data_IF_719128578637
#
_entry.id   IF_719128578637
#
_cell.length_a   1.000
_cell.length_b   1.000
_cell.length_c   1.000
_cell.angle_alpha   90.00
_cell.angle_beta   90.00
_cell.angle_gamma   90.00
#
_symmetry.space_group_name_H-M   'P 1'
#
loop_
_entity.id
_entity.type
_entity.pdbx_description
1 polymer ?
#
# COMPACT_ATOMS: atom_id res chain seq x y z
N UNK A 1 -48.93 -6.05 18.73
CA UNK A 1 -48.96 -6.20 17.45
C UNK A 1 -47.80 -6.71 16.22
N UNK A 2 -47.41 -7.81 16.53
CA UNK A 2 -47.38 -8.84 15.35
C UNK A 2 -47.09 -8.25 13.73
N UNK A 3 -45.60 -8.58 13.28
CA UNK A 3 -45.79 -8.98 12.19
C UNK A 3 -44.38 -9.08 11.55
N UNK A 4 -43.81 -10.91 11.69
CA UNK A 4 -42.67 -11.40 11.64
C UNK A 4 -43.29 -11.84 9.50
N UNK A 5 -41.85 -11.91 9.26
CA UNK A 5 -42.01 -12.66 7.63
C UNK A 5 -39.92 -12.67 7.33
N UNK A 6 -40.05 -14.02 7.60
CA UNK A 6 -40.31 -15.84 7.05
C UNK A 6 -39.48 -15.55 6.35
N UNK A 7 -37.88 -16.62 6.65
CA UNK A 7 -37.04 -17.30 5.69
C UNK A 7 -37.33 -18.02 4.71
N UNK A 8 -36.73 -17.93 3.43
CA UNK A 8 -36.80 -18.80 2.40
C UNK A 8 -35.25 -19.42 2.37
N UNK A 9 -35.37 -20.34 2.56
CA UNK A 9 -33.61 -21.15 1.96
C UNK A 9 -33.99 -22.00 0.36
N UNK A 10 -32.52 -21.92 -0.10
CA UNK A 10 -32.65 -22.92 -1.35
C UNK A 10 -31.11 -23.22 -1.70
N UNK A 11 -30.10 -23.91 -1.59
CA UNK A 11 -29.97 -25.34 -1.56
C UNK A 11 -29.24 -25.67 -3.14
N UNK A 12 -27.80 -26.03 -3.20
CA UNK A 12 -27.54 -27.47 -3.85
C UNK A 12 -26.77 -26.70 -5.45
N UNK A 13 -25.69 -27.33 -4.87
CA UNK A 13 -24.89 -28.29 -6.35
C UNK A 13 -23.06 -28.30 -5.78
N UNK A 14 -23.26 -29.50 -5.37
CA UNK A 14 -22.02 -30.35 -5.41
C UNK A 14 -21.60 -30.52 -7.00
N UNK A 15 -19.92 -30.25 -7.13
CA UNK A 15 -18.96 -31.26 -8.05
C UNK A 15 -17.78 -31.53 -7.73
N UNK A 16 -17.80 -33.35 -7.34
CA UNK A 16 -16.70 -33.33 -7.50
C UNK A 16 -16.20 -34.51 -8.79
N UNK A 17 -14.70 -34.82 -8.78
CA UNK A 17 -14.25 -36.12 -9.76
C UNK A 17 -13.49 -35.41 -10.57
N UNK A 18 -12.49 -35.74 -10.78
CA UNK A 18 -11.73 -36.67 -10.61
C UNK A 18 -10.18 -36.69 -11.17
N UNK A 19 -9.31 -37.64 -10.74
CA UNK A 19 -7.64 -37.58 -10.69
C UNK A 19 -7.19 -38.64 -12.28
N UNK A 20 -6.54 -38.37 -12.75
CA UNK A 20 -5.76 -39.02 -13.72
C UNK A 20 -4.55 -39.36 -14.09
N UNK A 21 -3.16 -39.51 -13.59
CA UNK A 21 -2.18 -39.45 -13.75
C UNK A 21 -1.33 -40.22 -14.88
N UNK A 22 -0.99 -39.76 -16.08
CA UNK A 22 0.51 -40.68 -16.63
C UNK A 22 1.75 -39.60 -17.53
N UNK A 23 2.39 -40.07 -17.88
CA UNK A 23 3.47 -40.54 -17.60
C UNK A 23 4.41 -40.05 -18.00
N UNK A 24 5.84 -40.25 -17.27
CA UNK A 24 7.27 -39.77 -17.58
C UNK A 24 8.14 -40.41 -18.83
N UNK A 25 8.55 -38.97 -19.34
CA UNK A 25 9.70 -39.58 -20.47
C UNK A 25 10.63 -38.89 -20.46
N UNK A 26 11.75 -40.08 -20.01
CA UNK A 26 13.24 -39.48 -19.72
C UNK A 26 14.22 -39.49 -21.21
N UNK A 27 14.57 -38.28 -21.22
CA UNK A 27 15.07 -37.99 -21.96
C UNK A 27 16.37 -36.83 -21.46
N UNK A 28 18.16 -38.02 -21.96
CA UNK A 28 19.34 -37.47 -21.76
C UNK A 28 19.83 -36.28 -22.60
N UNK A 29 20.75 -35.78 -21.91
CA UNK A 29 21.72 -35.05 -22.73
C UNK A 29 22.15 -33.95 -23.37
N UNK A 30 22.60 -33.31 -22.81
CA UNK A 30 23.92 -32.00 -22.89
C UNK A 30 23.39 -30.89 -23.48
N UNK A 31 23.86 -29.56 -22.97
CA UNK A 31 25.15 -29.12 -23.13
C UNK A 31 25.68 -28.09 -22.63
N UNK A 32 26.65 -27.68 -22.20
CA UNK A 32 27.06 -26.54 -21.12
C UNK A 32 26.74 -25.37 -21.82
N UNK A 33 26.33 -24.17 -21.13
CA UNK A 33 25.79 -23.15 -21.55
C UNK A 33 26.05 -21.98 -20.70
N UNK A 34 27.43 -21.19 -20.56
CA UNK A 34 27.67 -20.03 -19.87
C UNK A 34 26.96 -19.63 -18.96
N UNK A 35 27.10 -19.55 -17.51
CA UNK A 35 26.42 -18.46 -17.13
C UNK A 35 25.97 -17.12 -17.34
N UNK A 36 25.37 -16.96 -18.35
CA UNK A 36 24.45 -15.77 -18.40
C UNK A 36 23.59 -15.27 -17.13
N UNK A 37 24.13 -13.92 -16.29
CA UNK A 37 22.96 -13.87 -15.73
C UNK A 37 21.25 -13.82 -16.16
N UNK A 38 20.52 -14.61 -15.40
CA UNK A 38 19.25 -14.76 -16.03
C UNK A 38 18.61 -13.62 -16.39
N UNK A 39 18.52 -13.63 -17.57
CA UNK A 39 17.57 -12.29 -18.79
C UNK A 39 16.77 -11.49 -17.22
N UNK A 40 16.20 -10.63 -17.29
CA UNK A 40 15.67 -9.61 -16.29
C UNK A 40 14.30 -10.69 -17.09
N UNK A 41 13.39 -10.72 -15.74
CA UNK A 41 12.37 -11.55 -15.89
C UNK A 41 11.34 -9.99 -16.69
N UNK A 42 10.78 -10.52 -17.85
CA UNK A 42 9.44 -9.65 -18.89
C UNK A 42 9.10 -8.78 -17.39
N UNK A 43 9.43 -7.21 -17.39
CA UNK A 43 8.41 -6.49 -16.08
C UNK A 43 7.19 -6.81 -16.35
N UNK A 44 6.53 -7.66 -15.02
CA UNK A 44 5.25 -8.41 -15.54
C UNK A 44 3.98 -7.40 -16.10
N UNK A 45 4.16 -6.10 -15.36
CA UNK A 45 3.74 -4.73 -15.83
C UNK A 45 3.74 -4.29 -17.40
N UNK A 46 4.75 -4.72 -18.25
CA UNK A 46 4.90 -4.44 -19.80
C UNK A 46 4.92 -3.39 -19.80
N UNK A 47 5.34 -2.23 -19.25
CA UNK A 47 6.10 -0.94 -18.93
C UNK A 47 7.01 -0.43 -18.37
N UNK A 48 7.86 0.41 -18.57
CA UNK A 48 9.19 0.99 -17.40
C UNK A 48 8.42 1.17 -16.09
N UNK A 49 9.25 1.11 -15.54
CA UNK A 49 9.44 1.36 -13.91
C UNK A 49 9.63 2.60 -13.61
N UNK A 50 8.45 2.92 -12.84
CA UNK A 50 8.63 4.89 -12.32
C UNK A 50 9.52 4.98 -11.47
N UNK A 51 10.14 6.30 -11.93
CA UNK A 51 11.52 6.77 -11.22
C UNK A 51 11.53 8.41 -11.10
N UNK A 52 11.97 8.85 -9.87
CA UNK A 52 12.07 10.28 -9.70
C UNK A 52 12.62 11.01 -10.88
N UNK A 53 11.90 11.95 -11.83
CA UNK A 53 12.65 12.76 -12.42
C UNK A 53 13.73 13.72 -12.27
N UNK A 54 14.89 13.98 -12.84
CA UNK A 54 15.94 14.64 -12.29
C UNK A 54 16.05 16.05 -11.43
N UNK A 55 16.43 15.76 -10.51
CA UNK A 55 16.22 17.12 -8.84
C UNK A 55 15.29 16.76 -8.32
N UNK A 56 14.22 15.68 -8.28
CA UNK A 56 13.32 14.90 -7.24
C UNK A 56 14.14 14.06 -6.55
N UNK A 57 13.79 13.89 -5.49
CA UNK A 57 13.81 13.13 -4.20
C UNK A 57 12.83 11.79 -4.57
N UNK A 58 13.27 10.32 -4.51
CA UNK A 58 12.86 9.41 -4.17
C UNK A 58 12.32 9.30 -2.78
N UNK A 59 12.60 10.13 -1.62
CA UNK A 59 12.76 9.94 -0.24
C UNK A 59 12.39 10.59 0.29
N UNK A 60 10.50 11.26 -0.02
CA UNK A 60 9.88 12.13 0.67
C UNK A 60 10.02 12.20 1.72
N UNK A 61 10.08 13.19 2.92
CA UNK A 61 10.16 13.42 4.11
C UNK A 61 9.17 13.66 5.07
N UNK A 62 8.14 14.59 4.29
CA UNK A 62 7.01 15.29 4.23
C UNK A 62 6.06 14.93 3.61
N UNK A 63 4.65 14.87 3.84
CA UNK A 63 3.52 15.04 2.69
C UNK A 63 3.80 16.11 1.21
N UNK A 64 4.43 17.00 2.07
CA UNK A 64 4.52 17.91 0.47
C UNK A 64 5.22 17.78 -0.74
N UNK A 65 6.69 17.25 0.17
CA UNK A 65 7.81 16.39 -0.38
C UNK A 65 6.98 15.35 -1.18
N UNK A 66 5.89 14.58 -0.87
CA UNK A 66 5.42 12.89 -1.20
C UNK A 66 4.66 13.69 -2.45
N UNK A 67 3.83 14.81 -2.17
CA UNK A 67 2.81 15.60 -3.67
C UNK A 67 3.98 16.15 -4.60
N UNK A 68 4.77 17.09 -3.99
CA UNK A 68 5.70 17.35 -5.18
C UNK A 68 6.73 16.04 -5.88
N UNK A 69 6.58 14.86 -5.78
CA UNK A 69 7.08 13.74 -6.03
C UNK A 69 5.88 13.13 -7.13
N UNK A 70 4.66 13.02 -6.38
CA UNK A 70 3.55 12.79 -7.16
C UNK A 70 3.29 13.60 -8.53
N UNK A 71 3.40 14.70 -7.82
CA UNK A 71 3.63 15.68 -9.25
C UNK A 71 4.69 15.88 -10.56
N UNK A 72 5.50 15.44 -10.19
CA UNK A 72 6.45 15.39 -10.85
C UNK A 72 6.52 14.00 -12.02
N UNK A 73 5.76 13.22 -11.35
CA UNK A 73 5.78 11.83 -12.27
C UNK A 73 4.89 11.51 -13.30
N UNK A 74 4.78 10.58 -14.26
CA UNK A 74 4.54 11.05 -15.49
C UNK A 74 3.20 11.00 -15.15
N UNK A 75 1.98 11.63 -16.13
CA UNK A 75 0.49 11.62 -15.56
C UNK A 75 -0.28 10.09 -16.99
N UNK A 76 -1.00 9.44 -16.17
CA UNK A 76 -1.75 9.37 -15.31
C UNK A 76 -0.78 8.51 -14.27
N UNK A 77 -0.63 9.14 -12.98
CA UNK A 77 0.10 8.84 -11.64
C UNK A 77 -0.83 7.74 -11.15
N UNK A 78 -0.27 6.51 -11.33
CA UNK A 78 -1.12 5.73 -10.30
C UNK A 78 -0.18 5.48 -8.28
N UNK A 79 -0.64 4.97 -7.90
CA UNK A 79 -0.47 4.37 -6.83
C UNK A 79 1.34 3.65 -6.82
N UNK A 80 1.14 2.52 -7.78
CA UNK A 80 2.03 2.02 -8.01
C UNK A 80 3.52 2.59 -8.65
N UNK A 81 2.89 3.46 -9.91
CA UNK A 81 4.07 4.47 -9.95
C UNK A 81 4.84 5.10 -8.98
N UNK A 82 4.30 5.63 -7.79
CA UNK A 82 4.68 6.24 -6.73
C UNK A 82 5.56 5.48 -6.11
N UNK A 83 5.02 3.72 -5.93
CA UNK A 83 5.58 3.63 -4.67
C UNK A 83 7.25 2.76 -5.90
N UNK A 84 6.68 2.71 -7.00
CA UNK A 84 8.22 2.16 -7.98
C UNK A 84 9.20 3.09 -7.64
N UNK A 85 8.75 4.95 -7.35
CA UNK A 85 10.10 5.65 -7.46
C UNK A 85 10.04 5.79 -6.60
N UNK A 86 9.96 5.58 -5.25
CA UNK A 86 10.45 5.82 -3.93
C UNK A 86 12.31 4.78 -4.19
N UNK A 87 12.82 5.69 -3.29
CA UNK A 87 14.03 5.01 -3.30
C UNK A 87 14.27 3.91 -2.44
N UNK A 88 15.35 3.25 -2.78
CA UNK A 88 15.52 1.47 -2.00
C UNK A 88 17.12 2.03 -0.82
N UNK A 89 16.70 1.13 -0.01
CA UNK A 89 15.49 -0.18 0.67
C UNK A 89 14.73 0.75 0.93
N UNK A 90 13.46 0.02 0.39
CA UNK A 90 12.27 0.41 1.06
C UNK A 90 12.19 -0.45 2.45
N UNK A 91 11.54 0.44 3.50
CA UNK A 91 11.31 0.50 5.17
C UNK A 91 9.92 0.07 4.98
N UNK A 92 9.24 -1.08 4.83
CA UNK A 92 7.85 -1.21 5.20
C UNK A 92 7.67 -2.19 6.43
N UNK A 93 6.42 -1.74 7.01
CA UNK A 93 5.01 -2.72 8.27
C UNK A 93 3.87 -2.74 7.41
N UNK A 94 3.36 -4.31 7.65
CA UNK A 94 2.03 -4.68 6.78
C UNK A 94 1.26 -5.26 7.80
N UNK A 95 0.06 -5.05 7.76
CA UNK A 95 -0.86 -5.60 8.90
C UNK A 95 -2.45 -5.74 8.05
N UNK A 96 -2.69 -7.24 8.30
CA UNK A 96 -4.43 -7.73 7.69
C UNK A 96 -5.45 -6.82 8.40
N UNK A 97 -5.32 -6.24 9.54
CA UNK A 97 -6.40 -5.76 10.22
C UNK A 97 -7.50 -4.99 8.93
N UNK A 98 -8.70 -5.27 9.20
CA UNK A 98 -9.55 -4.87 8.94
C UNK A 98 -10.60 -3.62 9.50
N UNK A 99 -9.89 -3.39 10.58
CA UNK A 99 -10.63 -2.55 11.57
C UNK A 99 -9.34 -0.88 11.22
N UNK A 100 -10.08 -0.29 10.11
CA UNK A 100 -9.30 0.65 9.41
C UNK A 100 -9.99 1.53 8.70
N UNK A 101 -10.29 2.54 8.30
CA UNK A 101 -10.55 3.55 7.33
C UNK A 101 -10.17 3.36 6.21
N UNK A 102 -9.39 2.77 5.83
CA UNK A 102 -8.35 2.10 4.84
C UNK A 102 -8.13 -0.05 5.14
N UNK A 103 -9.25 -0.21 5.14
CA UNK A 103 -9.56 -1.61 5.73
C UNK A 103 -8.51 -3.06 4.85
N UNK A 104 -7.41 -3.64 5.53
CA UNK A 104 -7.07 -4.71 4.73
C UNK A 104 -7.65 -5.47 4.44
N UNK A 105 -7.99 -6.17 2.85
CA UNK A 105 -8.46 -7.52 2.59
C UNK A 105 -8.67 -8.59 2.72
N UNK A 106 -7.18 -8.92 3.07
CA UNK A 106 -7.00 -9.94 3.49
C UNK A 106 -5.47 -10.42 3.73
N UNK A 107 -5.05 -11.32 4.55
CA UNK A 107 -3.49 -11.67 5.13
C UNK A 107 -2.40 -11.26 3.48
N UNK A 108 -3.19 -11.68 2.41
CA UNK A 108 -2.78 -11.76 0.98
C UNK A 108 -2.66 -10.76 0.59
N UNK A 109 -3.38 -9.66 0.70
CA UNK A 109 -3.65 -8.43 0.62
C UNK A 109 -3.49 -6.87 1.64
N UNK A 110 -2.52 -6.85 2.39
CA UNK A 110 -2.20 -6.21 3.94
C UNK A 110 -2.98 -5.33 3.01
N UNK A 111 -2.49 -4.00 4.43
CA UNK A 111 -2.74 -2.24 4.72
C UNK A 111 -0.85 -2.55 4.20
N UNK A 112 0.09 -1.91 3.91
CA UNK A 112 1.13 -1.53 3.63
C UNK A 112 1.69 -0.34 4.35
N UNK A 113 2.32 0.01 5.35
CA UNK A 113 2.87 0.95 5.93
C UNK A 113 4.34 1.34 5.44
N UNK A 114 4.92 2.42 4.32
CA UNK A 114 6.13 2.65 4.07
C UNK A 114 6.78 3.46 4.41
N UNK A 115 8.15 3.38 5.51
CA UNK A 115 8.34 4.56 6.35
C UNK A 115 9.51 5.72 5.37
N UNK A 116 9.48 6.78 5.51
CA UNK A 116 10.76 7.64 4.89
C UNK A 116 10.51 8.58 5.76
N UNK A 117 12.06 8.15 7.18
CA UNK A 117 11.92 9.48 7.65
C UNK A 117 11.01 8.83 9.01
N UNK A 118 10.23 10.43 9.09
CA UNK A 118 9.13 10.40 10.24
C UNK A 118 8.06 10.46 8.85
N UNK A 119 7.84 10.16 8.07
CA UNK A 119 6.70 10.26 7.10
C UNK A 119 6.00 8.79 6.88
N UNK A 120 4.82 8.38 6.76
CA UNK A 120 4.28 7.03 6.73
C UNK A 120 3.78 7.31 5.69
N UNK A 121 3.36 6.47 4.98
CA UNK A 121 2.80 6.66 3.10
C UNK A 121 2.17 5.03 3.00
N UNK A 122 0.89 4.66 3.45
CA UNK A 122 0.18 3.50 3.33
C UNK A 122 -0.58 3.57 2.04
N UNK A 123 -0.43 1.82 1.63
CA UNK A 123 -1.17 1.70 0.08
C UNK A 123 -1.45 0.58 0.74
N UNK A 124 -2.86 0.13 0.13
CA UNK A 124 -3.59 -0.97 0.11
C UNK A 124 -3.07 -1.77 -0.81
N UNK A 125 -3.16 -3.07 -0.99
CA UNK A 125 -2.97 -4.28 -2.27
C UNK A 125 -4.03 -4.00 -3.29
N UNK A 126 -5.16 -4.50 -2.75
CA UNK A 126 -6.45 -4.57 -3.51
C UNK A 126 -7.79 -4.13 -2.79
N UNK A 127 -8.96 -3.90 -3.65
CA UNK A 127 -10.17 -3.24 -3.55
C UNK A 127 -9.94 -1.59 -3.68
N UNK A 128 -11.46 -1.10 -3.19
CA UNK A 128 -11.53 0.36 -3.51
C UNK A 128 -10.35 0.96 -2.78
N UNK A 129 -10.31 0.50 -1.57
CA UNK A 129 -9.09 1.57 -1.07
C UNK A 129 -7.29 1.98 -1.90
N UNK A 130 -7.51 1.03 -2.96
CA UNK A 130 -6.22 0.68 -3.42
C UNK A 130 -6.00 1.78 -4.04
N UNK A 131 -7.12 2.69 -5.11
CA UNK A 131 -6.75 3.81 -5.30
C UNK A 131 -6.21 5.22 -4.40
N UNK A 132 -5.92 5.05 -3.23
CA UNK A 132 -5.72 5.67 -2.18
C UNK A 132 -4.08 5.62 -1.87
N UNK A 133 -3.35 6.91 -1.16
CA UNK A 133 -2.32 6.78 -0.60
C UNK A 133 -2.97 7.61 0.91
N UNK A 134 -2.74 7.15 1.69
CA UNK A 134 -2.65 7.64 3.28
C UNK A 134 -1.45 8.20 3.64
N UNK A 135 -1.49 9.53 4.42
CA UNK A 135 -0.35 9.97 4.51
C UNK A 135 -0.82 10.12 5.84
N UNK A 136 0.65 9.87 7.08
CA UNK A 136 0.90 10.47 8.52
C UNK A 136 1.94 10.99 8.72
N UNK A 137 2.42 12.00 8.80
CA UNK A 137 3.80 12.30 9.34
C UNK A 137 3.80 13.28 10.86
N UNK A 138 4.64 11.88 11.08
CA UNK A 138 4.73 12.30 12.59
C UNK A 138 5.45 13.28 13.06
N UNK A 139 4.95 14.32 13.84
CA UNK A 139 5.70 15.77 14.58
C UNK A 139 7.01 15.03 14.82
N UNK A 140 7.83 15.85 15.06
CA UNK A 140 9.43 15.95 15.76
C UNK A 140 9.07 15.68 17.39
N UNK A 141 9.22 14.37 17.88
CA UNK A 141 9.06 14.46 19.59
C UNK A 141 7.94 14.57 19.73
N UNK A 142 6.97 13.86 19.12
CA UNK A 142 5.52 13.46 19.28
C UNK A 142 5.18 12.03 19.08
N UNK A 143 4.19 11.92 19.47
CA UNK A 143 3.25 10.39 19.13
C UNK A 143 2.31 11.12 18.14
N UNK A 144 2.53 12.36 17.80
CA UNK A 144 1.12 13.19 17.30
C UNK A 144 1.57 13.47 15.20
N UNK A 145 0.79 12.33 14.43
CA UNK A 145 0.76 12.53 12.99
C UNK A 145 -0.08 13.87 12.49
N UNK A 146 0.29 14.39 11.68
CA UNK A 146 -0.48 15.24 10.93
C UNK A 146 -1.10 14.07 9.39
N UNK A 147 -2.34 13.88 9.41
CA UNK A 147 -3.23 13.46 8.62
C UNK A 147 -3.54 13.98 7.02
N UNK A 148 -3.44 12.98 6.06
CA UNK A 148 -3.78 13.49 4.84
C UNK A 148 -4.18 12.20 4.20
N UNK A 149 -4.32 12.73 2.65
CA UNK A 149 -5.40 11.51 1.68
C UNK A 149 -5.50 11.96 0.50
N UNK A 150 -4.63 11.06 -0.79
CA UNK A 150 -4.61 11.31 -1.95
C UNK A 150 -5.06 10.31 -2.55
N UNK A 151 -6.41 10.86 -3.76
CA UNK A 151 -6.73 9.65 -4.92
C UNK A 151 -5.64 9.81 -5.88
N UNK A 152 -5.82 8.69 -6.44
CA UNK A 152 -5.13 8.45 -7.43
C UNK A 152 -5.74 7.77 -8.79
N UNK A 153 -5.69 7.60 -10.02
CA UNK A 153 -4.62 7.97 -10.63
C UNK A 153 -4.67 9.72 -10.70
N UNK A 154 -3.53 10.46 -10.13
CA UNK A 154 -3.36 11.68 -10.59
C UNK A 154 -3.42 12.15 -12.38
N UNK A 155 -4.23 12.80 -12.63
CA UNK A 155 -4.39 13.10 -14.48
C UNK A 155 -3.42 14.19 -13.96
N UNK A 156 -3.37 15.48 -12.92
CA UNK A 156 -2.84 16.69 -13.60
C UNK A 156 -2.08 17.00 -11.65
N UNK A 157 -1.42 18.04 -12.17
CA UNK A 157 -0.24 18.80 -10.99
C UNK A 157 -1.28 18.99 -10.03
N UNK A 158 -1.45 18.52 -8.02
CA UNK A 158 -2.29 18.82 -7.37
C UNK A 158 -1.94 19.99 -6.28
N UNK A 159 -2.31 20.60 -5.85
CA UNK A 159 -1.60 21.90 -4.89
C UNK A 159 -1.37 21.06 -2.93
N UNK A 160 -0.04 21.56 -2.40
CA UNK A 160 0.35 21.00 -2.06
C UNK A 160 -0.68 20.72 -0.42
N UNK A 161 -1.84 21.61 -0.63
CA UNK A 161 -2.85 21.50 0.29
C UNK A 161 -3.86 20.13 -0.25
N UNK A 162 -3.62 19.77 -0.95
CA UNK A 162 -4.84 18.35 -1.93
C UNK A 162 -5.02 17.32 -0.62
N UNK A 163 -3.28 16.71 0.33
CA UNK A 163 -4.29 15.73 1.55
C UNK A 163 -4.21 15.83 2.22
N UNK A 164 -4.45 17.29 2.81
CA UNK A 164 -5.15 18.06 3.84
C UNK A 164 -6.96 17.86 3.36
N UNK A 165 -7.47 18.44 2.05
CA UNK A 165 -8.49 19.21 2.07
C UNK A 165 -9.33 18.03 1.61
N UNK A 166 -8.62 16.61 1.02
CA UNK A 166 -9.55 15.62 1.19
C UNK A 166 -10.20 14.92 2.56
N UNK A 167 -9.09 14.70 3.29
CA UNK A 167 -9.95 14.45 5.22
C UNK A 167 -10.26 15.00 5.63
N UNK A 168 -10.92 16.64 5.09
CA UNK A 168 -11.60 17.59 5.78
C UNK A 168 -12.95 16.84 6.32
N UNK A 169 -13.41 16.76 7.36
CA UNK A 169 -15.15 16.56 7.78
C UNK A 169 -15.39 17.48 8.49
N UNK A 170 -16.41 18.51 8.62
CA UNK A 170 -17.12 19.18 9.37
C UNK A 170 -15.93 20.03 10.50
N UNK A 171 -16.20 20.87 11.35
CA UNK A 171 -14.82 21.51 11.54
C UNK A 171 -13.54 20.51 12.26
N UNK A 172 -13.66 19.89 11.60
CA UNK A 172 -11.74 18.31 11.86
C UNK A 172 -11.91 17.65 10.60
N UNK A 173 -11.59 16.39 10.85
CA UNK A 173 -11.16 15.42 9.64
C UNK A 173 -12.23 13.89 10.02
N UNK A 174 -12.25 13.41 8.56
CA UNK A 174 -12.68 11.80 8.99
C UNK A 174 -11.56 10.76 9.76
N UNK A 175 -10.51 11.15 9.99
CA UNK A 175 -9.60 10.93 10.57
C UNK A 175 -10.06 10.99 11.97
N UNK A 176 -10.00 12.00 12.59
CA UNK A 176 -10.61 12.17 13.63
C UNK A 176 -11.83 11.48 14.70
N UNK A 177 -12.57 10.77 13.62
CA UNK A 177 -13.46 8.99 14.01
C UNK A 177 -12.79 8.27 14.83
N UNK A 178 -11.47 8.39 14.21
CA UNK A 178 -11.24 6.80 15.11
C UNK A 178 -9.68 7.67 15.71
N UNK A 179 -8.61 9.36 15.73
CA UNK A 179 -7.69 9.34 16.15
C UNK A 179 -8.50 10.45 17.22
N UNK A 180 -8.62 10.20 17.98
CA UNK A 180 -8.61 11.63 18.84
C UNK A 180 -7.74 12.38 19.44
N UNK A 181 -8.10 14.15 19.79
CA UNK A 181 -7.49 15.25 20.23
C UNK A 181 -6.83 15.65 18.65
N UNK A 182 -8.04 15.81 17.62
CA UNK A 182 -7.88 16.46 16.81
C UNK A 182 -6.78 18.49 17.08
N UNK A 183 -5.56 18.70 16.51
CA UNK A 183 -5.59 20.24 16.73
C UNK A 183 -4.79 20.56 15.31
N UNK A 184 -4.62 21.89 14.99
CA UNK A 184 -4.48 22.56 14.12
C UNK A 184 -3.07 22.76 13.76
N UNK A 185 -2.23 22.33 12.65
CA UNK A 185 -0.37 22.41 12.94
C UNK A 185 -0.39 23.16 11.70
N UNK A 186 0.16 24.48 11.98
CA UNK A 186 0.96 24.72 10.69
C UNK A 186 1.86 24.07 9.86
N UNK A 187 1.90 24.07 8.57
CA UNK A 187 2.34 23.41 7.37
C UNK A 187 2.91 24.14 6.33
N UNK A 188 4.37 23.98 6.37
CA UNK A 188 4.45 25.01 5.23
C UNK A 188 3.96 24.41 4.03
N UNK A 189 3.79 25.93 3.16
CA UNK A 189 3.15 25.75 1.80
C UNK A 189 1.55 25.32 1.55
N UNK A 190 1.34 24.66 2.50
CA UNK A 190 0.00 24.36 2.36
C UNK A 190 -1.18 25.04 3.73
N UNK A 191 -0.61 25.87 4.39
CA UNK A 191 -1.46 26.46 5.47
C UNK A 191 -1.79 25.79 6.93
N UNK A 192 -2.63 25.19 7.51
CA UNK A 192 -2.91 24.55 8.63
C UNK A 192 -3.58 23.15 8.17
N UNK A 193 -3.16 22.43 8.70
CA UNK A 193 -3.54 20.54 8.72
C UNK A 193 -3.92 20.39 10.02
N UNK A 194 -4.19 19.21 10.13
CA UNK A 194 -5.10 18.92 11.65
C UNK A 194 -4.08 17.46 11.66
N UNK A 195 -3.50 17.58 13.20
CA UNK A 195 -3.17 16.35 13.61
C UNK A 195 -3.67 15.88 14.82
N UNK A 196 -3.55 14.39 14.72
CA UNK A 196 -4.11 13.75 15.79
C UNK A 196 -2.92 12.52 16.42
N UNK A 197 -3.54 11.90 17.58
CA UNK A 197 -2.60 11.05 18.18
C UNK A 197 -2.43 9.86 17.30
N UNK A 198 -1.34 9.27 17.13
CA UNK A 198 -0.58 8.66 16.22
C UNK A 198 -0.89 7.25 16.95
N UNK A 199 -1.04 5.82 16.07
CA UNK A 199 -1.42 4.92 16.13
C UNK A 199 -0.77 4.23 15.45
N UNK A 200 -0.39 2.78 16.15
CA UNK A 200 0.08 1.74 15.34
C UNK A 200 -0.61 0.20 15.20
N UNK A 201 -0.08 -0.40 14.14
CA UNK A 201 -0.89 -1.76 14.18
C UNK A 201 -0.69 -2.21 15.35
N UNK A 202 -1.86 -3.16 14.94
CA UNK A 202 -1.48 -4.58 16.77
C UNK A 202 -0.89 -5.71 16.03
N UNK A 203 -0.07 -5.87 17.12
CA UNK A 203 1.05 -6.97 17.30
C UNK A 203 0.47 -8.46 15.99
N UNK A 204 -0.40 -8.54 16.69
CA UNK A 204 -1.63 -9.81 16.13
C UNK A 204 -2.15 -9.85 14.73
N UNK A 205 -2.35 -8.60 14.39
CA UNK A 205 -2.65 -8.57 12.57
C UNK A 205 -1.02 -8.53 11.60
N UNK A 206 0.02 -8.49 12.36
CA UNK A 206 1.29 -8.61 11.60
C UNK A 206 1.21 -9.73 10.48
N UNK A 207 1.74 -8.92 9.24
CA UNK A 207 2.03 -9.62 8.19
C UNK A 207 3.61 -9.33 7.81
N UNK A 208 4.67 -10.15 7.78
CA UNK A 208 5.89 -10.18 7.45
C UNK A 208 6.34 -9.84 6.10
N UNK A 209 7.41 -8.79 6.19
CA UNK A 209 8.04 -9.09 4.41
C UNK A 209 8.69 -10.32 4.05
N UNK A 210 8.77 -11.31 4.16
CA UNK A 210 8.89 -12.21 3.67
C UNK A 210 7.50 -12.79 3.03
N UNK A 211 6.43 -12.75 3.94
CA UNK A 211 5.19 -13.46 3.62
C UNK A 211 4.65 -12.87 2.52
N UNK A 212 4.53 -11.60 2.31
CA UNK A 212 3.85 -10.76 1.39
C UNK A 212 5.06 -10.78 0.09
N UNK A 213 6.17 -11.10 0.33
CA UNK A 213 6.98 -11.67 -0.69
C UNK A 213 6.82 -12.75 -1.64
N UNK A 214 6.10 -13.56 -0.81
CA UNK A 214 5.95 -14.73 -1.69
C UNK A 214 4.93 -14.81 -2.11
N UNK A 215 3.89 -13.70 -1.73
CA UNK A 215 2.81 -13.50 -3.05
C UNK A 215 3.02 -12.99 -3.75
N UNK A 216 4.03 -11.97 -3.63
CA UNK A 216 4.49 -11.65 -5.27
C UNK A 216 5.12 -12.62 -6.07
N UNK A 217 5.75 -13.58 -5.58
CA UNK A 217 5.95 -14.00 -6.64
C UNK A 217 5.46 -15.15 -7.01
N UNK A 218 4.23 -15.36 -6.64
CA UNK A 218 3.08 -16.64 -6.71
C UNK A 218 2.04 -15.49 -7.43
N UNK A 219 1.94 -14.58 -7.41
CA UNK A 219 1.05 -13.65 -8.06
C UNK A 219 0.50 -14.11 -9.43
N UNK A 220 -1.35 -14.30 -9.58
CA UNK A 220 -1.96 -14.20 -10.39
C UNK A 220 -1.77 -13.26 -11.63
N UNK A 221 -1.30 -13.12 -12.49
CA UNK A 221 -1.37 -11.79 -13.26
C UNK A 221 -3.16 -11.68 -14.41
N UNK A 222 -3.51 -12.81 -14.51
CA UNK A 222 -4.44 -13.14 -15.16
C UNK A 222 -5.75 -12.88 -14.50
N UNK A 223 -5.88 -13.16 -13.13
CA UNK A 223 -7.13 -13.04 -12.08
C UNK A 223 -6.69 -11.76 -11.10
N UNK A 224 -5.69 -11.32 -10.66
CA UNK A 224 -5.49 -10.12 -10.10
C UNK A 224 -4.39 -9.58 -10.37
N UNK A 225 -4.82 -8.79 -11.61
CA UNK A 225 -3.51 -7.86 -12.05
C UNK A 225 -3.36 -6.76 -11.71
N UNK A 226 -4.04 -5.82 -10.94
CA UNK A 226 -3.78 -4.93 -10.06
C UNK A 226 -3.24 -5.49 -8.56
N UNK A 227 -3.23 -6.23 -8.31
CA UNK A 227 -2.69 -6.36 -7.02
C UNK A 227 -1.48 -7.03 -7.27
N UNK A 228 -1.18 -7.45 -8.63
CA UNK A 228 0.23 -8.16 -8.65
C UNK A 228 1.16 -6.95 -9.17
N UNK A 229 0.27 -5.83 -9.82
CA UNK A 229 0.93 -4.41 -9.97
C UNK A 229 1.47 -3.84 -9.01
N UNK A 230 0.73 -3.99 -7.87
CA UNK A 230 1.25 -3.41 -6.09
C UNK A 230 1.98 -4.08 -6.07
N UNK A 231 2.23 -5.79 -5.56
CA UNK A 231 2.90 -6.47 -5.20
C UNK A 231 4.71 -5.85 -5.68
N UNK A 232 4.23 -5.89 -7.38
CA UNK A 232 5.51 -5.74 -8.47
C UNK A 232 6.05 -4.70 -7.99
N UNK A 233 5.01 -3.22 -7.93
CA UNK A 233 5.71 -2.33 -7.32
C UNK A 233 6.55 -2.33 -6.14
N UNK A 234 6.33 -2.32 -5.06
CA UNK A 234 6.85 -2.89 -3.64
C UNK A 234 8.13 -3.79 -3.85
N UNK A 235 8.22 -4.65 -4.42
CA UNK A 235 9.19 -5.80 -4.65
C UNK A 235 10.20 -5.74 -5.67
N UNK A 236 9.80 -5.21 -6.88
CA UNK A 236 10.61 -5.06 -7.98
C UNK A 236 11.66 -3.84 -8.02
N UNK A 237 11.23 -3.23 -7.16
CA UNK A 237 12.27 -2.15 -7.43
C UNK A 237 13.76 -1.76 -6.31
N UNK A 238 13.60 -2.75 -5.94
CA UNK A 238 14.96 -2.98 -5.18
C UNK A 238 14.71 -4.04 -3.85
N UNK A 239 15.80 -3.64 -2.98
CA UNK A 239 15.71 -4.26 -1.64
C UNK A 239 14.33 -3.76 -0.90
N UNK A 240 13.42 -4.36 0.66
CA UNK A 240 12.52 -4.28 1.01
C UNK A 240 12.86 -4.73 2.52
N UNK A 241 12.81 -4.01 3.67
CA UNK A 241 13.14 -4.36 4.64
C UNK A 241 11.91 -4.05 5.54
N UNK A 242 11.83 -5.18 6.46
CA UNK A 242 10.99 -4.72 7.97
C UNK A 242 11.29 -3.41 8.69
N UNK A 243 10.66 -3.07 8.78
CA UNK A 243 9.98 -1.91 9.88
C UNK A 243 9.39 -1.76 10.93
N UNK A 244 9.53 -1.03 11.36
CA UNK A 244 8.63 -0.90 13.05
C UNK A 244 8.03 0.20 13.66
N UNK A 245 6.93 0.24 14.21
CA UNK A 245 5.88 1.15 14.51
C UNK A 245 7.09 2.01 15.92
N UNK A 246 7.03 3.04 16.16
CA UNK A 246 7.46 3.35 17.59
C UNK A 246 6.69 2.75 18.83
N UNK A 247 7.37 1.76 19.96
CA UNK A 247 6.73 1.02 20.69
C UNK A 247 6.17 1.52 21.81
N UNK A 248 6.02 2.94 22.03
CA UNK A 248 5.42 4.23 22.66
C UNK A 248 4.17 4.55 22.15
N UNK A 249 3.53 4.09 20.68
CA UNK A 249 2.78 4.46 20.49
C UNK A 249 1.66 3.36 20.40
N UNK A 250 0.19 3.85 20.89
CA UNK A 250 -1.04 3.08 21.16
C UNK A 250 -1.33 2.01 19.64
N UNK A 251 -2.13 1.01 20.25
CA UNK A 251 -3.00 0.43 19.08
C UNK A 251 -4.64 0.75 19.35
N UNK A 252 -5.12 0.08 18.26
CA UNK A 252 -6.64 0.17 18.05
C UNK A 252 -6.94 -1.22 18.80
N UNK A 253 -7.75 -1.14 19.80
CA UNK A 253 -8.39 -2.40 20.60
C UNK A 253 -8.15 -3.78 20.19
#
# INVERSE_FOLDING_TARGET
MKQAYALLALLCACGAEESGPLPSSIGSSGTGGTGGEPAPLPNPLGRDRCKPPAGTTGSPQTIEQAVALLNALPKPTSVACFVESLDRPLTIHSSDSSFSAQPALSKKSPRVFIKTGELWSTIVMDGDGSKLIEFGYLLPGTLRSIKGELELPLEAPVAPSAPYDRVRFGEGTACGLCHSEERLEPVSGAGNAFSSIAFRPRTDTFVSVEALRQEAQTCNWQAEPHRCEMLAAVFGGGPVVEGAFPPTMSTFF
#
